data_IF_656213824751
#
_entry.id   IF_656213824751
#
_cell.length_a   1.000
_cell.length_b   1.000
_cell.length_c   1.000
_cell.angle_alpha   90.00
_cell.angle_beta   90.00
_cell.angle_gamma   90.00
#
_symmetry.space_group_name_H-M   'P 1'
#
loop_
_entity.id
_entity.type
_entity.pdbx_description
1 polymer ?
#
# COMPACT_ATOMS: atom_id res chain seq x y z
N UNK A 1 17.01 -9.22 28.65
CA UNK A 1 16.10 -9.54 28.01
C UNK A 1 15.27 -8.62 27.06
N UNK A 2 15.91 -8.64 25.79
CA UNK A 2 14.91 -7.28 25.24
C UNK A 2 13.66 -8.16 24.26
N UNK A 3 12.64 -8.06 25.22
CA UNK A 3 11.81 -8.91 24.28
C UNK A 3 11.23 -7.59 22.42
N UNK A 4 11.52 -9.00 21.75
CA UNK A 4 10.91 -8.51 20.65
C UNK A 4 9.68 -7.74 20.64
N UNK A 5 9.44 -6.61 20.20
CA UNK A 5 8.18 -5.70 20.32
C UNK A 5 7.87 -6.07 18.84
N UNK A 6 6.94 -6.81 18.02
CA UNK A 6 6.32 -7.15 17.25
C UNK A 6 5.18 -5.79 17.12
N UNK A 7 5.28 -5.67 15.46
CA UNK A 7 4.05 -4.41 14.74
C UNK A 7 2.98 -5.20 14.46
N UNK A 8 1.92 -5.50 14.87
CA UNK A 8 0.99 -6.23 14.61
C UNK A 8 -0.20 -5.43 13.99
N UNK A 9 -0.08 -5.59 12.28
CA UNK A 9 -1.35 -5.12 11.96
C UNK A 9 -2.33 -5.83 11.17
N UNK A 10 -3.68 -5.49 11.47
CA UNK A 10 -4.12 -5.84 10.78
C UNK A 10 -4.91 -5.53 9.29
N UNK A 11 -4.51 -5.97 8.64
CA UNK A 11 -4.71 -6.06 6.77
C UNK A 11 -6.08 -6.88 6.29
N UNK A 12 -6.58 -5.87 6.05
CA UNK A 12 -7.84 -6.38 4.46
C UNK A 12 -6.62 -7.02 3.46
N UNK A 13 -7.63 -8.23 3.08
CA UNK A 13 -6.84 -8.67 1.77
C UNK A 13 -7.85 -8.97 1.02
N UNK A 14 -7.85 -8.25 -0.29
CA UNK A 14 -8.83 -8.29 -1.27
C UNK A 14 -9.52 -9.80 -1.84
N UNK A 15 -10.53 -9.79 -2.16
CA UNK A 15 -11.50 -11.12 -2.54
C UNK A 15 -10.88 -11.70 -3.38
N UNK A 16 -10.39 -13.39 -3.42
CA UNK A 16 -9.89 -14.03 -4.43
C UNK A 16 -11.10 -15.23 -4.17
N UNK A 17 -11.71 -15.13 -5.85
CA UNK A 17 -12.61 -16.30 -5.89
C UNK A 17 -14.23 -16.44 -4.79
N UNK A 18 -15.08 -14.53 -4.76
CA UNK A 18 -16.18 -14.14 -4.16
C UNK A 18 -16.06 -14.68 -2.86
N UNK A 19 -15.05 -15.06 -2.05
CA UNK A 19 -14.30 -15.37 -1.03
C UNK A 19 -13.67 -14.50 0.13
N UNK A 20 -14.57 -13.70 0.76
CA UNK A 20 -13.39 -12.91 2.10
C UNK A 20 -12.49 -13.63 2.78
N UNK A 21 -10.63 -12.64 2.13
CA UNK A 21 -10.04 -13.51 3.11
C UNK A 21 -10.05 -12.82 4.26
N UNK A 22 -10.80 -13.24 5.22
CA UNK A 22 -10.84 -12.47 6.81
C UNK A 22 -9.57 -12.82 7.99
N UNK A 23 -9.21 -14.29 7.41
CA UNK A 23 -8.50 -14.89 8.38
C UNK A 23 -7.34 -15.12 8.45
N UNK A 24 -6.49 -14.18 7.75
CA UNK A 24 -5.23 -14.34 8.16
C UNK A 24 -4.54 -12.78 8.89
N UNK A 25 -4.00 -12.99 10.21
CA UNK A 25 -3.26 -12.24 10.81
C UNK A 25 -2.10 -12.10 10.32
N UNK A 26 -1.27 -11.33 9.60
CA UNK A 26 0.20 -11.17 9.10
C UNK A 26 0.68 -10.80 10.56
N UNK A 27 1.72 -11.60 11.10
CA UNK A 27 2.82 -10.38 12.00
C UNK A 27 3.51 -10.72 10.98
N UNK A 28 4.24 -9.46 10.86
CA UNK A 28 5.83 -8.99 10.17
C UNK A 28 6.77 -9.04 11.39
N UNK A 29 7.92 -9.27 11.73
CA UNK A 29 8.98 -9.04 12.66
C UNK A 29 9.74 -7.68 11.54
N UNK A 30 9.16 -6.94 10.80
CA UNK A 30 9.83 -5.97 10.55
C UNK A 30 8.79 -5.14 9.46
N UNK A 31 9.28 -3.96 9.03
CA UNK A 31 8.45 -3.16 7.95
C UNK A 31 8.19 -4.00 7.04
N UNK A 32 7.21 -3.95 6.44
CA UNK A 32 6.01 -5.02 5.40
C UNK A 32 5.71 -4.32 4.51
N UNK A 33 5.44 -4.67 3.25
CA UNK A 33 4.47 -3.73 2.20
C UNK A 33 3.07 -3.61 2.51
N UNK A 34 2.38 -4.49 3.11
CA UNK A 34 1.13 -4.30 3.33
C UNK A 34 0.79 -3.66 4.66
N UNK A 35 1.69 -3.31 5.54
CA UNK A 35 1.79 -1.87 6.48
C UNK A 35 1.75 -0.47 6.11
N UNK A 36 1.95 -0.57 4.34
CA UNK A 36 2.30 1.14 3.98
C UNK A 36 1.03 1.86 3.91
N UNK A 37 -0.35 1.04 3.54
CA UNK A 37 -1.64 1.71 4.18
C UNK A 37 -1.73 2.44 5.41
N UNK A 38 -1.03 2.53 6.26
CA UNK A 38 -1.10 2.69 7.74
C UNK A 38 -0.60 4.24 7.39
N UNK A 39 0.20 4.32 7.00
CA UNK A 39 0.76 5.72 6.41
C UNK A 39 -0.67 7.23 6.77
N UNK A 40 -1.80 6.68 5.83
CA UNK A 40 -2.53 7.51 5.88
C UNK A 40 -4.06 6.83 6.73
N UNK A 41 -4.09 5.42 6.33
CA UNK A 41 -4.95 4.95 6.91
C UNK A 41 -5.30 4.84 9.07
N UNK A 42 -3.93 5.24 9.39
CA UNK A 42 -3.69 5.13 10.86
C UNK A 42 -3.13 6.43 11.49
N UNK A 43 -3.46 6.86 12.67
CA UNK A 43 -3.23 7.37 13.84
C UNK A 43 -1.48 8.01 13.67
N UNK A 44 -0.85 6.97 13.63
CA UNK A 44 0.47 6.65 13.72
C UNK A 44 0.89 5.24 12.67
N UNK A 45 1.92 5.40 11.63
CA UNK A 45 2.25 4.45 10.76
C UNK A 45 2.77 3.51 10.86
N UNK A 46 3.08 2.28 10.45
CA UNK A 46 4.08 1.56 10.61
C UNK A 46 5.26 1.89 10.82
N UNK A 47 5.65 2.67 10.16
CA UNK A 47 6.93 3.59 9.84
C UNK A 47 7.34 3.93 11.10
N UNK A 48 6.38 4.82 11.77
CA UNK A 48 6.63 5.32 13.24
C UNK A 48 6.60 4.95 14.46
N UNK A 49 5.95 3.65 14.48
CA UNK A 49 5.90 2.70 15.34
C UNK A 49 7.39 2.04 15.20
N UNK A 50 7.98 1.65 14.09
CA UNK A 50 9.08 1.04 14.06
C UNK A 50 10.58 2.22 14.39
N UNK A 51 10.30 3.32 14.11
CA UNK A 51 11.10 4.38 14.41
C UNK A 51 10.84 4.33 16.17
N UNK A 52 9.97 4.25 16.94
CA UNK A 52 10.03 4.78 18.33
C UNK A 52 10.23 3.39 18.87
N UNK A 53 9.96 1.83 18.33
CA UNK A 53 11.00 0.82 18.95
C UNK A 53 12.18 1.01 18.85
N UNK A 54 12.97 1.05 17.49
CA UNK A 54 14.62 1.36 17.09
C UNK A 54 15.05 2.71 18.34
N UNK A 55 14.17 3.30 18.63
CA UNK A 55 14.62 4.98 19.84
C UNK A 55 14.36 3.85 21.20
N UNK A 56 13.79 2.88 21.16
CA UNK A 56 13.49 2.51 22.65
C UNK A 56 12.11 3.78 23.15
N UNK A 57 11.37 4.30 22.43
CA UNK A 57 10.14 5.43 22.58
C UNK A 57 8.74 4.62 22.95
N UNK A 58 8.23 4.97 24.12
CA UNK A 58 6.76 4.94 24.29
C UNK A 58 6.23 4.64 22.65
N UNK A 59 5.10 2.96 22.44
CA UNK A 59 4.22 3.04 21.13
C UNK A 59 3.24 4.52 21.23
N UNK A 60 3.03 4.88 19.89
CA UNK A 60 2.61 5.35 19.77
C UNK A 60 0.88 4.84 19.41
N UNK A 61 -0.24 5.84 19.32
CA UNK A 61 -1.50 5.45 19.17
C UNK A 61 -1.68 4.86 17.80
N UNK A 62 -2.42 3.56 17.57
CA UNK A 62 -2.43 2.87 16.22
C UNK A 62 -3.77 3.01 15.75
N UNK A 63 -4.97 3.52 16.26
CA UNK A 63 -6.07 4.32 15.92
C UNK A 63 -6.59 4.33 14.52
N UNK A 64 -7.31 3.54 13.67
CA UNK A 64 -7.80 3.23 12.16
C UNK A 64 -8.64 4.43 11.98
N UNK A 65 -8.28 5.48 10.95
CA UNK A 65 -9.11 6.07 10.59
C UNK A 65 -10.66 5.69 9.70
N UNK A 66 -10.84 4.50 9.56
CA UNK A 66 -12.12 4.02 8.96
C UNK A 66 -11.37 2.94 8.04
N UNK A 67 -12.19 2.86 6.92
CA UNK A 67 -11.75 1.68 5.96
C UNK A 67 -10.50 2.39 4.67
N UNK A 68 -9.25 1.54 5.15
CA UNK A 68 -7.82 1.90 4.14
C UNK A 68 -7.78 0.76 3.81
N UNK A 69 -7.53 0.92 2.08
CA UNK A 69 -6.52 -0.01 1.10
C UNK A 69 -5.28 0.42 0.49
N UNK A 70 -4.72 -0.19 0.09
CA UNK A 70 -3.05 -0.36 -0.98
C UNK A 70 -3.43 -0.65 -1.93
N UNK A 71 -3.15 -0.78 -3.35
CA UNK A 71 -2.88 -0.69 -4.51
C UNK A 71 -1.17 -0.88 -4.79
N UNK A 72 -0.86 -2.28 -4.98
CA UNK A 72 1.32 -1.76 -5.70
C UNK A 72 0.97 -1.41 -7.13
N UNK A 73 1.98 -0.57 -7.15
CA UNK A 73 2.11 -0.23 -8.67
C UNK A 73 3.46 -0.82 -8.82
N UNK A 74 3.01 -2.18 -10.19
CA UNK A 74 3.99 -3.30 -10.29
C UNK A 74 4.38 -2.77 -11.97
N UNK A 75 5.44 -3.05 -12.48
CA UNK A 75 5.79 -3.62 -13.72
C UNK A 75 4.94 -4.67 -14.43
N UNK A 76 4.60 -3.78 -15.67
CA UNK A 76 3.69 -5.00 -16.13
C UNK A 76 4.58 -5.84 -16.31
N UNK A 77 4.00 -7.45 -17.21
CA UNK A 77 4.58 -8.24 -18.27
C UNK A 77 5.17 -7.41 -19.48
N UNK A 78 6.62 -8.36 -20.17
CA UNK A 78 6.31 -7.94 -21.43
C UNK A 78 7.50 -6.55 -21.51
N UNK A 79 7.19 -5.66 -20.32
CA UNK A 79 7.46 -4.42 -20.33
C UNK A 79 9.28 -4.33 -20.02
N UNK A 80 10.38 -4.17 -19.90
CA UNK A 80 11.57 -3.58 -19.38
C UNK A 80 12.31 -2.45 -19.93
N UNK A 81 12.82 -1.74 -18.91
CA UNK A 81 13.35 -0.35 -19.25
C UNK A 81 12.88 0.70 -18.31
N UNK A 82 13.57 1.86 -19.09
CA UNK A 82 12.93 3.09 -18.23
C UNK A 82 11.44 3.45 -17.78
N UNK A 83 11.27 3.43 -16.78
CA UNK A 83 9.75 3.65 -16.59
C UNK A 83 8.95 4.50 -17.15
N UNK A 84 7.49 4.58 -17.18
CA UNK A 84 6.26 5.23 -17.38
C UNK A 84 5.26 4.92 -17.29
N UNK A 85 4.56 6.11 -16.34
CA UNK A 85 3.41 5.98 -15.47
C UNK A 85 2.41 6.22 -16.19
N UNK A 86 1.32 5.34 -16.43
CA UNK A 86 0.25 5.72 -17.59
C UNK A 86 -0.88 5.89 -16.31
N UNK A 87 -1.83 6.82 -16.67
CA UNK A 87 -2.98 6.76 -15.50
C UNK A 87 -2.94 7.83 -14.68
N UNK A 88 -1.56 8.13 -14.11
CA UNK A 88 -1.24 8.91 -12.67
C UNK A 88 -2.22 10.14 -12.36
N UNK A 89 -2.09 10.76 -13.37
CA UNK A 89 -2.80 12.10 -13.78
C UNK A 89 -4.29 12.20 -13.26
N UNK A 90 -4.73 10.97 -13.51
CA UNK A 90 -6.53 10.61 -13.65
C UNK A 90 -6.93 10.36 -11.72
N UNK A 91 -5.66 9.62 -11.94
CA UNK A 91 -5.83 8.97 -9.84
C UNK A 91 -5.74 10.54 -9.38
N UNK A 92 -4.99 11.54 -9.46
CA UNK A 92 -3.98 12.17 -8.35
C UNK A 92 -5.55 13.16 -8.31
N UNK A 93 -6.49 13.53 -9.53
CA UNK A 93 -7.89 14.25 -8.95
C UNK A 93 -8.42 13.52 -8.04
N UNK A 94 -8.39 12.37 -7.73
CA UNK A 94 -9.58 11.23 -6.79
C UNK A 94 -9.39 11.58 -5.59
N UNK A 95 -10.03 11.80 -4.60
CA UNK A 95 -10.12 12.70 -3.30
C UNK A 95 -9.62 11.43 -2.28
N UNK A 96 -8.83 11.17 -0.98
CA UNK A 96 -8.89 10.51 -0.18
C UNK A 96 -7.82 9.31 -1.24
N UNK A 97 -7.33 9.92 -2.25
CA UNK A 97 -6.20 8.79 -2.99
C UNK A 97 -5.06 9.41 -2.84
N UNK A 98 -4.12 8.73 -2.47
CA UNK A 98 -2.41 8.62 -1.89
C UNK A 98 -1.20 8.22 -2.68
N UNK A 99 -0.45 8.76 -3.49
CA UNK A 99 0.67 8.02 -4.40
C UNK A 99 2.28 8.54 -3.97
N UNK A 100 2.46 7.20 -3.56
CA UNK A 100 3.81 6.82 -3.37
C UNK A 100 4.54 6.57 -4.57
N UNK A 101 5.72 7.02 -4.81
CA UNK A 101 6.41 7.09 -5.92
C UNK A 101 7.87 5.77 -5.29
N UNK A 102 8.42 4.97 -5.32
CA UNK A 102 10.32 4.46 -5.07
C UNK A 102 10.96 5.19 -5.90
N UNK A 103 11.04 6.53 -6.70
CA UNK A 103 12.27 6.41 -7.23
C UNK A 103 12.63 5.91 -8.39
N UNK A 104 12.42 4.91 -8.57
CA UNK A 104 13.19 3.76 -9.30
C UNK A 104 12.76 4.62 -10.90
N UNK A 105 14.56 4.19 -11.70
CA UNK A 105 14.32 5.01 -13.14
C UNK A 105 13.66 3.80 -14.07
N UNK A 106 14.14 2.83 -13.20
CA UNK A 106 13.96 1.65 -14.83
C UNK A 106 12.47 0.28 -14.18
N UNK A 107 11.68 -0.26 -14.92
CA UNK A 107 11.11 -0.96 -14.30
C UNK A 107 11.43 -2.33 -15.28
N UNK A 108 10.59 -3.79 -15.02
CA UNK A 108 11.04 -4.70 -15.10
C UNK A 108 9.15 -5.78 -14.36
N UNK A 109 9.13 -6.52 -15.48
CA UNK A 109 7.85 -7.41 -14.88
C UNK A 109 7.69 -7.69 -13.23
N UNK A 110 6.67 -7.66 -12.75
CA UNK A 110 6.87 -7.92 -11.16
C UNK A 110 7.24 -7.27 -9.85
N UNK A 111 8.24 -5.90 -10.63
CA UNK A 111 8.82 -4.89 -9.70
C UNK A 111 7.60 -3.78 -9.57
N UNK A 112 7.92 -3.56 -8.10
CA UNK A 112 7.42 -2.97 -6.90
C UNK A 112 7.86 -1.54 -7.52
N UNK A 113 7.30 -0.56 -8.12
CA UNK A 113 7.62 1.13 -8.37
C UNK A 113 7.50 1.78 -7.87
N UNK A 114 5.97 1.52 -6.95
CA UNK A 114 5.28 2.50 -5.79
C UNK A 114 3.73 1.33 -5.46
N UNK A 115 3.50 2.39 -4.57
CA UNK A 115 1.96 1.63 -4.12
C UNK A 115 1.04 3.68 -4.20
N UNK A 116 -0.46 3.13 -4.13
CA UNK A 116 -1.31 3.61 -3.40
C UNK A 116 -2.23 3.58 -2.76
N UNK A 117 -2.11 4.15 -1.73
CA UNK A 117 -2.79 4.35 -0.67
C UNK A 117 -4.25 5.24 -0.57
N UNK A 118 -6.18 4.59 -0.49
CA UNK A 118 -7.24 4.96 -0.91
C UNK A 118 -7.31 4.87 0.99
N UNK A 119 -8.46 5.80 1.36
CA UNK A 119 -9.18 5.64 2.20
C UNK A 119 -10.79 6.14 1.50
N UNK A 120 -11.54 5.43 2.31
CA UNK A 120 -13.02 5.34 2.01
C UNK A 120 -13.99 5.30 3.04
N UNK A 121 -15.27 5.54 3.47
CA UNK A 121 -16.30 5.56 4.18
C UNK A 121 -16.95 4.15 4.72
N UNK A 122 -17.07 3.16 3.55
CA UNK A 122 -17.24 2.35 3.42
C UNK A 122 -16.21 1.04 2.85
N UNK A 123 -16.55 -0.25 3.21
CA UNK A 123 -15.79 -1.01 2.37
C UNK A 123 -15.98 -0.99 1.01
N UNK A 124 -17.77 -1.03 0.72
CA UNK A 124 -17.63 -1.08 -0.79
C UNK A 124 -17.33 -0.30 -1.37
N UNK A 125 -17.06 1.10 -0.99
CA UNK A 125 -16.40 2.25 -1.65
C UNK A 125 -15.27 1.87 -1.87
N UNK A 126 -14.10 1.28 -0.68
CA UNK A 126 -12.37 1.19 -0.79
C UNK A 126 -12.49 0.18 -2.28
N UNK A 127 -13.76 -0.84 -2.41
CA UNK A 127 -13.26 -1.83 -3.20
C UNK A 127 -13.55 -1.05 -4.79
N UNK A 128 -14.75 -0.10 -4.80
CA UNK A 128 -15.08 0.67 -6.12
C UNK A 128 -13.78 1.38 -6.25
N UNK A 129 -13.39 1.96 -5.38
CA UNK A 129 -11.88 2.92 -5.58
C UNK A 129 -10.75 2.31 -5.91
N UNK A 130 -10.84 1.00 -5.25
CA UNK A 130 -9.61 0.45 -5.63
C UNK A 130 -9.76 -0.48 -7.10
N UNK A 131 -10.81 -0.80 -7.73
CA UNK A 131 -11.16 -1.20 -8.94
C UNK A 131 -10.51 -0.14 -10.23
N UNK A 132 -11.75 0.92 -9.89
CA UNK A 132 -11.26 2.14 -10.41
C UNK A 132 -9.81 2.30 -10.72
N UNK A 133 -9.29 2.84 -9.71
CA UNK A 133 -7.61 2.91 -9.78
C UNK A 133 -6.84 1.90 -10.27
N UNK A 134 -7.03 0.80 -10.43
CA UNK A 134 -6.40 -0.65 -11.02
C UNK A 134 -7.06 -0.40 -12.32
N UNK A 135 -7.72 -0.13 -12.59
CA UNK A 135 -8.25 0.37 -14.38
C UNK A 135 -7.43 1.04 -14.96
N UNK A 136 -7.47 2.82 -14.35
CA UNK A 136 -6.60 3.24 -14.86
C UNK A 136 -5.38 3.16 -14.83
N UNK A 137 -4.79 3.12 -13.88
CA UNK A 137 -2.75 3.09 -13.53
C UNK A 137 -2.16 1.59 -14.25
N UNK A 138 -1.43 1.95 -15.06
CA UNK A 138 -0.79 1.57 -15.79
C UNK A 138 1.45 1.21 -15.32
N UNK A 139 1.95 0.52 -14.97
CA UNK A 139 3.42 0.76 -15.00
C UNK A 139 4.30 0.06 -15.97
N UNK A 140 4.86 0.65 -17.52
CA UNK A 140 5.30 0.20 -18.33
C UNK A 140 6.55 0.72 -18.34
N UNK A 141 7.56 0.46 -19.43
CA UNK A 141 8.75 0.69 -19.86
C UNK A 141 8.21 1.83 -20.96
N UNK A 142 9.48 2.85 -21.29
CA UNK A 142 9.17 3.42 -22.77
C UNK A 142 9.76 2.73 -23.30
N UNK A 143 8.96 3.07 -24.55
CA UNK A 143 9.10 2.29 -26.01
C UNK A 143 10.12 2.95 -26.84
N UNK A 144 11.07 2.52 -27.03
CA UNK A 144 12.54 2.81 -27.96
C UNK A 144 11.98 3.23 -29.01
#
# INVERSE_FOLDING_TARGET
MQFARFVCYRTFFGLKNGKSIWDKLKLAPRLHNSGHQSQEGNANSQFEQFYRVVKNLPLADTTNFGFSGMLNLVGEENYSGKVKYEGLNEVMKLPQTYIHLYGKTDTKAGRKMGHINVLANSREELLEKLTHIKSLVKVKAETI
#
